data_IF_018857152025
#
_entry.id   IF_018857152025
#
_cell.length_a   1.000
_cell.length_b   1.000
_cell.length_c   1.000
_cell.angle_alpha   90.00
_cell.angle_beta   90.00
_cell.angle_gamma   90.00
#
_symmetry.space_group_name_H-M   'P 1'
#
loop_
_entity.id
_entity.type
_entity.pdbx_description
1 polymer ?
#
# COMPACT_ATOMS: atom_id res chain seq x y z
N UNK A 1 -3.96 -41.06 9.68
CA UNK A 1 -3.24 -40.54 8.81
C UNK A 1 -2.59 -39.18 8.95
N UNK A 2 -1.58 -38.91 8.27
CA UNK A 2 -0.91 -37.22 8.03
C UNK A 2 -1.28 -37.27 6.60
N UNK A 3 -1.71 -36.83 5.70
CA UNK A 3 -1.22 -36.39 4.95
C UNK A 3 -0.71 -35.38 4.10
N UNK A 4 0.60 -35.31 3.45
CA UNK A 4 1.02 -34.06 3.51
C UNK A 4 1.91 -34.35 1.83
N UNK A 5 1.44 -33.08 1.05
CA UNK A 5 1.87 -32.83 -0.34
C UNK A 5 0.77 -34.04 -1.52
N UNK A 6 -0.25 -34.01 -0.94
CA UNK A 6 -0.84 -35.72 -1.57
C UNK A 6 -0.34 -37.24 -0.90
N UNK A 7 0.10 -36.99 -0.55
CA UNK A 7 0.67 -38.42 0.39
C UNK A 7 0.08 -38.72 1.90
N UNK A 8 -0.23 -39.53 1.68
CA UNK A 8 -0.74 -40.59 3.43
C UNK A 8 -0.77 -41.40 3.91
N UNK A 9 0.14 -41.29 4.85
CA UNK A 9 1.18 -42.29 5.91
C UNK A 9 -0.13 -42.24 7.30
N UNK A 10 0.03 -43.36 7.78
CA UNK A 10 -0.43 -44.19 8.88
C UNK A 10 0.72 -43.77 10.14
N UNK A 11 0.41 -42.52 10.55
CA UNK A 11 1.91 -42.66 12.00
C UNK A 11 1.50 -42.78 12.91
N UNK A 12 2.16 -44.13 13.41
CA UNK A 12 1.72 -45.39 14.27
C UNK A 12 2.81 -45.64 15.11
N UNK A 13 2.13 -46.09 16.20
CA UNK A 13 3.04 -46.55 17.27
C UNK A 13 3.63 -45.12 17.74
N UNK A 14 2.90 -44.07 18.21
CA UNK A 14 3.24 -42.64 19.15
C UNK A 14 3.47 -43.05 20.46
N UNK A 15 3.98 -43.06 21.69
CA UNK A 15 3.87 -42.63 22.90
C UNK A 15 3.87 -41.74 23.27
N UNK A 16 3.34 -41.07 24.39
CA UNK A 16 3.21 -39.30 24.94
C UNK A 16 3.50 -39.62 26.40
N UNK A 17 4.16 -41.25 27.00
CA UNK A 17 4.01 -41.51 28.00
C UNK A 17 4.98 -40.61 29.09
N UNK A 18 5.68 -40.28 28.59
CA UNK A 18 7.56 -39.77 28.44
C UNK A 18 7.22 -38.07 28.60
N UNK A 19 5.80 -37.91 28.33
CA UNK A 19 5.73 -36.27 27.74
C UNK A 19 5.32 -35.26 28.88
N UNK A 20 6.20 -34.36 29.67
CA UNK A 20 5.59 -33.60 30.64
C UNK A 20 4.84 -32.18 30.37
N UNK A 21 5.58 -32.42 28.92
CA UNK A 21 4.94 -30.56 28.70
C UNK A 21 4.09 -30.72 26.80
N UNK A 22 3.40 -30.29 26.52
CA UNK A 22 2.65 -30.16 25.19
C UNK A 22 3.76 -29.56 23.73
N UNK A 23 4.95 -29.27 24.43
CA UNK A 23 6.39 -29.05 23.42
C UNK A 23 6.34 -30.52 23.21
N UNK A 24 6.85 -31.04 24.56
CA UNK A 24 7.45 -32.13 24.29
C UNK A 24 6.53 -33.12 23.47
N UNK A 25 4.95 -33.19 23.47
CA UNK A 25 4.21 -33.61 22.79
C UNK A 25 4.42 -33.71 21.38
N UNK A 26 4.50 -32.19 20.95
CA UNK A 26 4.69 -31.85 20.32
C UNK A 26 5.81 -32.17 18.90
N UNK A 27 7.08 -32.33 19.97
CA UNK A 27 8.29 -32.70 19.83
C UNK A 27 8.35 -34.40 19.47
N UNK A 28 7.29 -35.03 20.11
CA UNK A 28 7.44 -36.73 20.03
C UNK A 28 6.80 -36.51 18.40
N UNK A 29 5.70 -35.86 18.22
CA UNK A 29 5.03 -35.92 17.20
C UNK A 29 5.22 -35.77 16.00
N UNK A 30 6.05 -34.61 15.98
CA UNK A 30 7.26 -34.42 14.92
C UNK A 30 8.29 -35.32 14.17
N UNK A 31 8.96 -36.07 15.41
CA UNK A 31 9.82 -36.84 15.11
C UNK A 31 9.03 -38.25 14.77
N UNK A 32 8.19 -38.50 14.90
CA UNK A 32 7.36 -39.33 14.29
C UNK A 32 6.75 -39.29 13.02
N UNK A 33 6.26 -38.23 12.29
CA UNK A 33 6.10 -37.65 11.32
C UNK A 33 7.18 -37.89 10.21
N UNK A 34 8.32 -37.28 10.91
CA UNK A 34 9.96 -37.39 9.78
C UNK A 34 9.75 -38.72 9.73
N UNK A 35 9.32 -39.74 10.27
CA UNK A 35 10.42 -40.96 10.30
C UNK A 35 8.96 -41.69 9.06
N UNK A 36 8.22 -41.08 8.83
CA UNK A 36 7.55 -41.49 7.59
C UNK A 36 7.99 -40.91 6.29
N UNK A 37 7.96 -41.87 5.10
CA UNK A 37 8.12 -41.85 3.50
C UNK A 37 7.88 -40.56 2.90
N UNK A 38 8.07 -39.52 2.51
CA UNK A 38 7.63 -38.54 1.44
C UNK A 38 8.13 -37.23 1.54
N UNK A 39 8.59 -36.79 0.20
CA UNK A 39 9.01 -34.94 0.42
C UNK A 39 8.43 -34.08 1.46
N UNK A 40 7.21 -34.36 1.45
CA UNK A 40 6.93 -33.01 2.86
C UNK A 40 7.27 -33.60 4.28
N UNK A 41 7.63 -35.06 4.29
CA UNK A 41 7.27 -35.16 6.19
C UNK A 41 8.96 -35.32 6.70
N UNK A 42 10.41 -35.27 5.80
CA UNK A 42 10.58 -35.50 6.33
C UNK A 42 11.63 -34.30 7.11
N UNK A 43 10.85 -33.39 6.63
CA UNK A 43 11.57 -31.78 7.10
C UNK A 43 10.24 -31.18 7.87
N UNK A 44 9.28 -31.77 8.26
CA UNK A 44 8.05 -31.33 8.55
C UNK A 44 8.25 -31.20 9.99
N UNK A 45 7.44 -29.97 10.41
CA UNK A 45 7.83 -29.17 12.10
C UNK A 45 6.20 -29.47 12.42
N UNK A 46 6.34 -29.51 14.11
CA UNK A 46 5.12 -29.14 15.11
C UNK A 46 5.73 -29.13 15.89
N UNK A 47 4.42 -28.06 15.89
CA UNK A 47 4.47 -26.66 17.15
C UNK A 47 3.46 -26.68 17.73
N UNK A 48 3.32 -26.34 19.53
CA UNK A 48 2.00 -26.41 20.25
C UNK A 48 1.93 -25.05 20.11
N UNK A 49 1.41 -23.89 20.12
CA UNK A 49 0.59 -22.68 19.90
C UNK A 49 -0.42 -22.53 21.06
N UNK A 50 0.10 -22.31 21.64
CA UNK A 50 -0.33 -21.48 23.60
C UNK A 50 -1.36 -20.75 23.75
N UNK A 51 -1.65 -19.98 22.44
CA UNK A 51 -2.53 -18.63 22.00
C UNK A 51 -3.75 -19.49 21.67
N UNK A 52 -3.42 -20.21 20.80
CA UNK A 52 -4.48 -20.96 20.40
C UNK A 52 -4.99 -22.68 20.69
N UNK A 53 -3.90 -22.59 21.82
CA UNK A 53 -4.27 -24.39 22.38
C UNK A 53 -4.33 -25.27 21.31
N UNK A 54 -3.41 -24.70 20.27
CA UNK A 54 -3.51 -25.93 19.27
C UNK A 54 -1.93 -26.80 18.64
N UNK A 55 -2.05 -27.64 17.76
CA UNK A 55 -1.54 -28.09 17.19
C UNK A 55 -0.84 -27.44 15.69
N UNK A 56 0.12 -27.25 15.66
CA UNK A 56 0.68 -26.97 14.46
C UNK A 56 1.49 -27.75 13.33
N UNK A 57 1.13 -28.73 12.79
CA UNK A 57 1.83 -29.09 11.64
C UNK A 57 2.02 -28.47 10.33
N UNK A 58 3.35 -28.39 10.27
CA UNK A 58 3.93 -27.73 9.05
C UNK A 58 4.76 -28.93 8.18
N UNK A 59 4.57 -28.66 6.69
CA UNK A 59 5.02 -29.53 5.48
C UNK A 59 6.43 -29.14 5.45
N UNK A 60 7.27 -30.15 5.39
CA UNK A 60 8.93 -30.13 5.16
C UNK A 60 9.21 -29.55 3.71
N UNK A 61 7.93 -29.11 2.57
CA UNK A 61 8.16 -28.54 1.37
C UNK A 61 7.59 -27.17 1.53
N UNK A 62 8.05 -25.88 0.86
CA UNK A 62 7.71 -24.92 0.81
C UNK A 62 6.71 -25.23 -0.48
N UNK A 63 5.75 -23.98 -0.64
CA UNK A 63 5.10 -23.77 -1.83
C UNK A 63 3.15 -24.04 -1.95
N UNK A 64 2.55 -23.12 -2.95
CA UNK A 64 1.40 -23.16 -2.94
C UNK A 64 0.61 -24.61 -2.82
N UNK A 65 1.09 -25.42 -3.80
CA UNK A 65 0.97 -27.06 -3.61
C UNK A 65 1.06 -27.77 -2.11
N UNK A 66 2.26 -27.20 -1.56
CA UNK A 66 1.80 -27.69 0.14
C UNK A 66 0.87 -27.64 0.63
N UNK A 67 0.54 -28.66 1.28
CA UNK A 67 -1.15 -29.06 2.01
C UNK A 67 -0.74 -30.07 2.95
N UNK A 68 -1.33 -29.60 4.39
CA UNK A 68 -1.00 -30.73 5.06
C UNK A 68 -2.38 -30.90 5.75
N UNK A 69 -2.98 -32.13 5.58
CA UNK A 69 -4.72 -32.72 6.62
C UNK A 69 -3.92 -34.13 7.14
N UNK A 70 -5.17 -33.36 8.22
CA UNK A 70 -4.94 -35.22 9.60
C UNK A 70 -6.27 -35.45 9.14
N UNK A 71 -6.13 -36.98 9.48
CA UNK A 71 -7.29 -37.83 8.83
C UNK A 71 -7.77 -39.09 9.50
N UNK A 72 -8.53 -39.54 9.84
CA UNK A 72 -8.75 -40.70 10.62
C UNK A 72 -7.76 -41.85 9.99
N UNK A 73 -7.26 -42.48 10.83
CA UNK A 73 -6.28 -43.67 10.06
C UNK A 73 -6.80 -44.95 9.36
N UNK A 74 -6.44 -45.15 7.93
CA UNK A 74 -7.11 -45.55 7.15
C UNK A 74 -7.26 -47.43 7.38
N UNK A 75 -6.11 -47.52 8.02
CA UNK A 75 -5.85 -49.21 8.56
C UNK A 75 -5.76 -49.47 10.25
N UNK A 76 -6.88 -50.26 10.65
CA UNK A 76 -6.99 -50.53 12.01
C UNK A 76 -5.74 -50.87 13.39
N UNK A 77 -5.40 -49.51 13.68
CA UNK A 77 -4.23 -48.97 14.76
C UNK A 77 -4.86 -49.98 15.86
N UNK A 78 -3.86 -50.52 16.69
CA UNK A 78 -3.93 -50.84 17.99
C UNK A 78 -4.02 -49.25 18.45
N UNK A 79 -4.78 -48.73 19.52
CA UNK A 79 -4.22 -47.75 20.29
C UNK A 79 -5.65 -46.63 20.06
N UNK A 80 -5.12 -45.30 20.67
CA UNK A 80 -6.40 -43.92 20.13
C UNK A 80 -6.35 -43.38 19.52
N UNK A 81 -6.96 -43.29 18.20
CA UNK A 81 -6.98 -42.45 17.00
C UNK A 81 -6.98 -40.81 17.79
N UNK A 82 -6.01 -40.59 17.18
CA UNK A 82 -5.77 -39.07 17.63
C UNK A 82 -6.03 -38.23 16.50
N UNK A 83 -6.70 -38.30 15.49
CA UNK A 83 -6.70 -37.62 14.30
C UNK A 83 -8.14 -36.73 14.44
N UNK A 84 -9.24 -37.42 15.72
CA UNK A 84 -10.45 -36.83 16.03
C UNK A 84 -10.48 -35.32 16.24
N UNK A 85 -11.64 -34.53 16.17
CA UNK A 85 -11.81 -33.37 16.82
C UNK A 85 -11.34 -33.22 18.37
N UNK A 86 -11.17 -33.64 19.04
CA UNK A 86 -10.77 -34.23 20.76
C UNK A 86 -9.27 -33.91 20.74
N UNK A 87 -8.68 -34.00 19.74
CA UNK A 87 -7.34 -33.54 19.45
C UNK A 87 -6.77 -33.03 18.48
N UNK A 88 -6.46 -33.39 17.05
CA UNK A 88 -5.58 -32.83 16.23
C UNK A 88 -6.55 -32.09 15.19
N UNK A 89 -7.56 -32.82 14.90
CA UNK A 89 -8.77 -32.14 13.85
C UNK A 89 -9.57 -30.84 14.52
N UNK A 90 -9.05 -30.00 15.84
CA UNK A 90 -9.70 -28.74 15.93
C UNK A 90 -10.59 -28.88 16.52
N UNK A 91 -11.10 -27.83 16.97
CA UNK A 91 -12.60 -27.87 18.26
C UNK A 91 -13.60 -28.03 17.29
N UNK A 92 -14.01 -28.48 16.10
CA UNK A 92 -15.56 -28.07 15.59
C UNK A 92 -15.06 -29.37 14.18
N UNK A 93 -14.36 -30.33 14.73
CA UNK A 93 -13.65 -31.71 13.36
C UNK A 93 -13.52 -31.35 12.11
N UNK A 94 -12.75 -29.63 12.20
CA UNK A 94 -12.52 -29.80 10.95
C UNK A 94 -10.90 -29.00 10.88
N UNK A 95 -10.03 -29.56 10.86
CA UNK A 95 -8.62 -29.32 10.83
C UNK A 95 -8.29 -28.08 9.80
N UNK A 96 -7.85 -26.90 10.11
CA UNK A 96 -7.84 -25.94 9.37
C UNK A 96 -6.86 -26.19 8.14
N UNK A 97 -6.58 -26.99 6.74
CA UNK A 97 -5.75 -26.98 6.08
C UNK A 97 -5.51 -25.64 5.35
N UNK A 98 -3.81 -25.14 5.35
CA UNK A 98 -3.42 -23.66 4.30
C UNK A 98 -2.09 -24.42 3.66
N UNK A 99 -2.48 -24.25 2.79
CA UNK A 99 -2.14 -24.22 1.48
C UNK A 99 -0.79 -23.69 1.61
N UNK A 100 0.42 -24.34 1.25
CA UNK A 100 1.96 -23.71 1.68
C UNK A 100 2.23 -22.73 0.72
N UNK A 101 2.42 -21.73 1.03
CA UNK A 101 2.75 -20.42 0.00
C UNK A 101 4.61 -20.38 -0.33
N UNK A 102 5.00 -19.90 -1.49
CA UNK A 102 6.21 -19.82 -2.15
C UNK A 102 6.34 -18.16 -2.13
N UNK A 103 6.84 -17.73 -0.73
CA UNK A 103 7.77 -16.10 -1.58
C UNK A 103 8.24 -15.84 -2.85
N UNK A 104 7.39 -15.40 -3.26
CA UNK A 104 8.13 -14.70 -5.29
C UNK A 104 8.43 -14.10 -4.97
N UNK A 105 9.32 -13.46 -3.90
CA UNK A 105 10.26 -12.05 -3.98
C UNK A 105 9.05 -10.91 -3.16
N UNK A 106 9.88 -10.01 -3.14
CA UNK A 106 9.02 -8.87 -2.52
C UNK A 106 7.68 -8.81 -2.99
N UNK A 107 7.31 -8.54 -4.15
CA UNK A 107 6.22 -8.25 -4.99
C UNK A 107 4.95 -9.53 -4.26
N UNK A 108 5.30 -10.52 -4.29
CA UNK A 108 4.44 -11.74 -3.94
C UNK A 108 4.13 -11.14 -2.40
N UNK A 109 5.21 -11.22 -1.11
CA UNK A 109 5.03 -10.25 0.16
C UNK A 109 3.94 -9.28 0.50
N UNK A 110 4.28 -8.69 -0.90
CA UNK A 110 3.29 -7.40 -0.86
C UNK A 110 2.11 -7.38 -1.18
N UNK A 111 1.81 -8.43 -2.32
CA UNK A 111 0.27 -9.46 -2.62
C UNK A 111 -0.14 -9.93 -1.53
N UNK A 112 0.35 -11.04 -0.58
CA UNK A 112 0.19 -11.60 0.54
C UNK A 112 -0.59 -10.74 1.76
N UNK A 113 0.44 -9.72 2.19
CA UNK A 113 -0.21 -8.85 3.52
C UNK A 113 -1.32 -8.08 2.45
N UNK A 114 -1.19 -7.33 1.36
CA UNK A 114 -2.35 -7.08 0.48
C UNK A 114 -3.80 -7.60 0.61
N UNK A 115 -3.89 -8.69 0.03
CA UNK A 115 -5.24 -10.03 0.41
C UNK A 115 -5.10 -10.02 1.54
N UNK A 116 -4.35 -10.61 2.69
CA UNK A 116 -4.63 -10.91 3.85
C UNK A 116 -5.54 -9.30 4.58
N UNK A 117 -5.17 -7.99 4.37
CA UNK A 117 -5.55 -7.29 5.02
C UNK A 117 -7.29 -6.74 3.84
N UNK A 118 -7.36 -7.33 2.75
CA UNK A 118 -8.44 -7.32 1.78
C UNK A 118 -9.24 -8.07 2.71
N UNK A 119 -9.14 -9.20 3.10
CA UNK A 119 -9.51 -10.00 3.55
C UNK A 119 -10.43 -9.69 5.37
N UNK A 120 -9.29 -9.64 5.60
CA UNK A 120 -10.05 -8.76 7.00
C UNK A 120 -10.71 -7.50 6.59
N UNK A 121 -11.24 -6.64 5.63
CA UNK A 121 -12.37 -5.88 5.32
C UNK A 121 -11.21 -4.41 5.42
N UNK A 122 -10.03 -4.75 5.13
CA UNK A 122 -8.86 -3.50 5.15
C UNK A 122 -8.20 -3.35 4.14
N UNK A 123 -8.17 -1.74 3.60
CA UNK A 123 -7.01 -1.41 2.71
C UNK A 123 -5.50 -1.27 3.09
N UNK A 124 -4.73 -1.69 2.48
CA UNK A 124 -3.51 -0.91 2.89
C UNK A 124 -2.67 0.29 1.96
N UNK A 125 -2.88 1.49 1.87
CA UNK A 125 -2.68 2.83 1.02
C UNK A 125 -1.39 2.90 1.33
N UNK A 126 -0.65 3.11 2.16
CA UNK A 126 0.93 3.43 2.69
C UNK A 126 1.51 2.22 3.05
N UNK A 127 2.13 2.19 2.51
CA UNK A 127 3.75 0.72 2.37
C UNK A 127 5.13 1.76 2.96
N UNK A 128 5.78 0.92 3.88
CA UNK A 128 7.42 0.86 3.86
C UNK A 128 7.99 0.05 4.23
N UNK A 129 9.39 -0.10 3.68
CA UNK A 129 10.05 -1.11 4.01
C UNK A 129 10.98 -1.44 5.08
N UNK A 130 11.18 -2.31 5.46
CA UNK A 130 12.37 -2.47 6.52
C UNK A 130 14.03 -2.32 6.03
N UNK A 131 14.54 -1.70 6.83
CA UNK A 131 15.91 -0.96 6.83
C UNK A 131 16.68 -2.06 5.51
N UNK A 132 16.63 -3.35 5.87
CA UNK A 132 17.18 -4.76 5.35
C UNK A 132 16.96 -4.76 4.14
N UNK A 133 16.06 -3.94 3.19
CA UNK A 133 16.08 -3.85 1.95
C UNK A 133 16.39 -2.73 1.34
N UNK A 134 16.80 -1.72 1.95
CA UNK A 134 17.19 -0.27 1.43
C UNK A 134 18.39 -0.52 0.47
N UNK A 135 18.34 0.39 -0.62
CA UNK A 135 19.59 0.36 -1.77
C UNK A 135 19.77 -1.13 -2.05
N UNK A 136 18.84 -2.11 -2.30
CA UNK A 136 18.48 -3.50 -2.60
C UNK A 136 17.88 -3.26 -4.02
N UNK A 137 17.72 -4.05 -4.64
CA UNK A 137 17.01 -4.46 -6.15
C UNK A 137 15.40 -4.69 -5.66
N UNK A 138 15.30 -5.12 -4.73
CA UNK A 138 13.46 -5.24 -4.35
C UNK A 138 12.95 -3.92 -3.63
N UNK A 139 13.81 -3.15 -3.32
CA UNK A 139 13.19 -1.61 -3.26
C UNK A 139 12.91 -0.90 -4.56
N UNK A 140 13.42 -1.40 -5.79
CA UNK A 140 12.39 -1.24 -7.12
C UNK A 140 11.75 -1.51 -7.34
N UNK A 141 11.63 -2.87 -7.28
CA UNK A 141 10.51 -4.11 -7.30
C UNK A 141 9.38 -3.86 -6.62
N UNK A 142 9.66 -3.65 -5.21
CA UNK A 142 8.70 -2.79 -4.50
C UNK A 142 7.89 -1.29 -5.09
N UNK A 143 8.36 -0.63 -5.53
CA UNK A 143 8.42 0.53 -6.20
C UNK A 143 7.49 0.38 -7.29
N UNK A 144 7.71 -0.38 -8.40
CA UNK A 144 7.43 -0.95 -9.32
C UNK A 144 5.76 -1.63 -8.91
N UNK A 145 5.66 -2.43 -8.32
CA UNK A 145 3.98 -3.06 -7.43
C UNK A 145 3.29 -1.76 -7.09
N UNK A 146 4.05 -0.85 -6.17
CA UNK A 146 3.32 -0.09 -5.98
C UNK A 146 2.62 0.73 -6.78
N UNK A 147 3.74 1.05 -7.93
CA UNK A 147 3.23 2.26 -9.05
C UNK A 147 2.23 1.51 -9.46
N UNK A 148 1.93 -0.24 -10.00
CA UNK A 148 0.64 -0.54 -10.09
C UNK A 148 -0.69 -0.51 -9.51
N UNK A 149 -0.56 -0.36 -8.02
CA UNK A 149 -1.49 -0.26 -7.30
C UNK A 149 -2.07 0.88 -6.49
N UNK A 150 -3.15 1.46 -5.89
CA UNK A 150 -3.42 2.86 -5.62
C UNK A 150 -3.00 2.88 -4.07
N UNK A 151 -1.68 2.97 -3.89
CA UNK A 151 -1.03 3.12 -3.20
C UNK A 151 0.29 3.98 -3.08
N UNK A 152 0.96 4.15 -1.90
CA UNK A 152 1.96 5.14 -2.08
C UNK A 152 3.01 4.19 -1.16
N UNK A 153 4.40 5.01 -1.38
CA UNK A 153 5.68 4.27 -0.86
C UNK A 153 6.46 5.67 -0.36
N UNK A 154 6.70 5.89 0.43
CA UNK A 154 8.31 6.85 0.35
C UNK A 154 9.46 5.52 0.69
N UNK A 155 10.62 5.79 0.04
CA UNK A 155 11.34 5.06 -0.25
C UNK A 155 13.19 5.50 0.34
N UNK A 156 13.62 4.89 1.60
CA UNK A 156 15.35 5.48 1.49
C UNK A 156 16.27 4.97 1.21
N UNK A 157 17.41 5.60 0.77
CA UNK A 157 18.67 5.43 0.56
C UNK A 157 19.11 5.55 1.86
N UNK A 158 20.28 5.10 2.02
CA UNK A 158 21.69 5.69 2.87
C UNK A 158 22.86 5.67 1.99
N UNK A 159 22.93 5.12 0.80
CA UNK A 159 24.18 5.15 0.02
C UNK A 159 24.79 6.31 -0.47
N UNK A 160 26.45 6.17 -0.37
CA UNK A 160 26.87 7.54 -0.54
C UNK A 160 26.41 7.76 -2.03
N UNK A 161 26.32 7.09 -2.66
CA UNK A 161 26.36 6.75 -4.36
C UNK A 161 25.06 8.02 -4.42
N UNK A 162 24.42 8.28 -3.68
CA UNK A 162 23.06 9.14 -3.62
C UNK A 162 23.32 10.41 -4.10
N UNK A 163 24.55 10.65 -3.37
CA UNK A 163 25.37 11.99 -3.63
C UNK A 163 26.48 12.39 -3.98
N UNK A 164 27.05 11.30 -5.31
CA UNK A 164 27.72 10.99 -5.86
C UNK A 164 27.20 11.40 -7.01
N UNK A 165 27.68 12.59 -7.89
CA UNK A 165 27.31 13.45 -9.26
C UNK A 165 27.05 12.46 -10.39
N UNK A 166 28.46 11.61 -10.27
CA UNK A 166 28.96 10.65 -11.25
C UNK A 166 27.81 9.21 -10.99
N UNK A 167 27.02 9.01 -9.95
CA UNK A 167 26.30 7.93 -10.19
C UNK A 167 24.81 7.96 -10.86
N UNK A 168 24.57 6.70 -11.87
CA UNK A 168 23.60 6.90 -12.06
C UNK A 168 22.52 5.48 -11.88
N UNK A 169 22.95 4.74 -10.99
CA UNK A 169 22.75 3.32 -11.12
C UNK A 169 22.60 3.10 -9.04
N UNK A 170 22.21 4.39 -8.45
CA UNK A 170 21.70 4.51 -7.15
C UNK A 170 20.47 4.67 -7.39
N UNK A 171 19.20 4.29 -6.21
CA UNK A 171 17.79 4.33 -5.94
C UNK A 171 17.13 5.37 -6.80
N UNK A 172 17.79 6.86 -6.67
CA UNK A 172 17.27 7.97 -7.09
C UNK A 172 16.60 7.93 -8.68
N UNK A 173 18.05 7.87 -9.35
CA UNK A 173 17.83 7.45 -10.63
C UNK A 173 17.05 6.47 -11.42
N UNK A 174 17.19 5.26 -10.90
CA UNK A 174 16.67 4.30 -10.84
C UNK A 174 15.01 4.25 -11.37
N UNK A 175 14.78 4.77 -9.86
CA UNK A 175 12.93 5.46 -10.03
C UNK A 175 12.83 6.46 -10.59
N UNK A 176 13.20 7.26 -11.16
CA UNK A 176 13.37 8.76 -12.26
C UNK A 176 13.18 8.05 -13.24
N UNK A 177 13.70 6.86 -13.58
CA UNK A 177 13.57 6.30 -15.49
C UNK A 177 12.37 5.98 -14.82
N UNK A 178 11.91 4.98 -14.12
CA UNK A 178 11.16 4.35 -14.06
C UNK A 178 9.48 5.43 -14.52
N UNK A 179 9.73 6.54 -13.75
CA UNK A 179 8.49 7.47 -14.00
C UNK A 179 7.69 7.72 -12.62
N UNK A 180 7.80 6.34 -12.16
CA UNK A 180 7.23 6.28 -10.40
C UNK A 180 6.93 7.55 -10.04
N UNK A 181 5.45 7.77 -10.17
CA UNK A 181 4.27 8.89 -8.65
C UNK A 181 4.37 8.64 -7.72
N UNK A 182 3.63 7.44 -7.63
CA UNK A 182 3.58 7.22 -5.89
C UNK A 182 4.51 6.18 -5.13
N UNK A 183 5.79 6.71 -5.46
CA UNK A 183 7.24 6.26 -4.88
C UNK A 183 7.46 7.60 -4.48
N UNK A 184 8.48 7.77 -3.58
CA UNK A 184 8.85 8.68 -2.08
C UNK A 184 10.35 8.71 -2.33
N UNK A 185 11.24 8.81 -3.15
CA UNK A 185 12.41 8.70 -2.84
C UNK A 185 13.10 9.70 -1.85
N UNK A 186 13.92 9.18 -0.75
CA UNK A 186 14.35 9.67 0.31
C UNK A 186 15.52 9.36 0.22
N UNK A 187 16.58 10.37 1.18
CA UNK A 187 17.86 10.17 1.37
C UNK A 187 18.32 10.73 2.70
N UNK A 188 18.76 9.49 3.66
CA UNK A 188 19.13 9.28 5.06
C UNK A 188 20.03 8.77 5.87
N UNK A 189 21.37 9.53 6.05
CA UNK A 189 22.79 8.39 6.30
C UNK A 189 22.68 7.61 7.43
N UNK A 190 21.37 7.59 8.35
CA UNK A 190 21.44 6.47 8.96
C UNK A 190 20.50 5.85 9.19
N UNK A 191 20.69 4.66 9.10
CA UNK A 191 20.00 3.65 8.40
C UNK A 191 19.02 2.79 9.71
N UNK A 192 19.43 3.49 10.98
CA UNK A 192 18.58 2.86 12.33
C UNK A 192 17.00 3.43 12.37
N UNK A 193 17.10 4.69 11.87
CA UNK A 193 15.69 5.18 11.32
C UNK A 193 14.93 5.27 10.57
N UNK A 194 13.60 5.52 10.19
CA UNK A 194 12.89 5.66 9.11
C UNK A 194 11.97 6.82 8.70
N UNK A 195 12.61 7.29 8.29
CA UNK A 195 12.27 8.83 7.60
C UNK A 195 10.92 8.73 7.15
N UNK A 196 10.52 7.70 5.88
CA UNK A 196 9.96 7.38 5.71
C UNK A 196 8.73 7.18 6.33
N UNK A 197 8.64 6.48 7.36
CA UNK A 197 7.37 6.02 7.92
C UNK A 197 7.00 7.35 8.43
N UNK A 198 7.66 7.65 8.96
CA UNK A 198 7.74 9.34 9.76
C UNK A 198 6.47 10.31 8.86
N UNK A 199 7.09 10.41 7.22
CA UNK A 199 6.77 11.59 6.35
C UNK A 199 5.38 10.97 5.63
N UNK A 200 4.95 9.56 5.85
CA UNK A 200 4.23 8.47 4.98
C UNK A 200 3.26 9.08 6.28
N UNK A 201 2.92 8.83 7.81
CA UNK A 201 1.96 9.22 8.89
C UNK A 201 1.70 11.13 8.62
N UNK A 202 2.70 11.94 8.56
CA UNK A 202 2.72 13.44 8.14
C UNK A 202 1.45 13.49 7.28
N UNK A 203 1.69 12.75 6.01
CA UNK A 203 0.65 13.00 5.45
C UNK A 203 -0.89 12.17 5.10
N UNK A 204 -0.54 11.40 5.54
CA UNK A 204 -1.82 10.35 5.81
C UNK A 204 -2.44 10.52 7.31
N UNK A 205 -2.07 11.40 7.80
CA UNK A 205 -3.07 12.10 9.00
C UNK A 205 -3.95 13.42 8.37
N UNK A 206 -4.04 13.94 7.18
CA UNK A 206 -5.04 14.75 7.04
C UNK A 206 -6.41 14.17 6.90
N UNK A 207 -7.38 15.29 7.75
CA UNK A 207 -8.87 15.38 7.51
C UNK A 207 -9.23 16.51 6.18
N UNK A 208 -9.63 15.57 5.26
CA UNK A 208 -10.12 15.88 4.07
C UNK A 208 -11.90 16.59 4.47
N UNK A 209 -12.32 16.23 5.85
CA UNK A 209 -13.49 16.61 6.15
C UNK A 209 -13.34 18.65 6.58
N UNK A 210 -11.82 19.02 6.94
CA UNK A 210 -12.05 19.97 7.59
C UNK A 210 -11.19 21.49 6.31
N UNK A 211 -11.74 22.54 6.80
CA UNK A 211 -11.55 23.33 5.97
C UNK A 211 -9.95 23.84 5.86
N UNK A 212 -9.46 23.83 4.44
CA UNK A 212 -8.14 23.80 4.45
C UNK A 212 -7.02 22.92 5.08
N UNK A 213 -7.62 21.91 4.93
CA UNK A 213 -6.75 20.87 5.79
C UNK A 213 -5.94 20.01 5.21
N UNK A 214 -5.71 20.00 3.69
CA UNK A 214 -4.82 19.61 2.65
C UNK A 214 -3.27 20.50 3.30
N UNK A 215 -2.01 19.38 2.99
CA UNK A 215 -0.78 19.41 3.72
C UNK A 215 0.09 19.24 2.58
N UNK A 216 1.51 19.87 2.43
CA UNK A 216 2.62 19.57 1.25
C UNK A 216 3.56 18.77 2.43
N UNK A 217 3.66 18.10 1.78
CA UNK A 217 5.08 17.24 2.60
C UNK A 217 6.37 18.52 2.92
N UNK A 218 6.46 18.93 1.82
CA UNK A 218 7.55 20.18 2.16
C UNK A 218 7.40 21.32 3.39
N UNK A 219 8.36 21.31 4.41
CA UNK A 219 8.43 22.05 4.84
C UNK A 219 7.63 21.58 6.63
N UNK A 220 7.61 20.04 6.47
CA UNK A 220 7.12 19.05 7.43
C UNK A 220 9.09 18.80 8.73
N UNK A 221 8.01 19.08 10.13
CA UNK A 221 9.13 18.42 10.48
C UNK A 221 8.85 16.98 10.74
N UNK A 222 9.67 16.39 10.97
CA UNK A 222 9.62 14.73 11.19
C UNK A 222 10.17 14.41 12.78
N UNK A 223 9.11 14.29 13.64
CA UNK A 223 9.34 14.36 15.26
C UNK A 223 10.28 12.57 15.41
N UNK A 224 11.39 12.88 16.30
CA UNK A 224 12.20 11.83 16.38
C UNK A 224 13.44 11.26 15.28
N UNK A 225 13.00 11.59 13.82
CA UNK A 225 13.87 11.62 13.23
C UNK A 225 15.14 12.91 13.53
N UNK A 226 16.26 11.89 13.28
CA UNK A 226 17.28 12.84 13.24
C UNK A 226 17.67 13.45 11.81
N UNK A 227 18.96 15.01 11.78
CA UNK A 227 18.60 15.93 10.84
C UNK A 227 19.82 14.78 9.86
N UNK A 228 19.67 15.12 8.32
CA UNK A 228 21.16 14.82 7.49
C UNK A 228 21.63 15.87 7.57
N UNK A 229 23.29 15.92 7.82
CA UNK A 229 24.12 17.18 7.36
C UNK A 229 24.62 16.90 6.29
N UNK A 230 23.99 17.90 5.20
CA UNK A 230 24.48 18.00 3.78
C UNK A 230 25.44 19.37 4.04
N UNK A 231 26.62 18.50 2.57
CA UNK A 231 26.80 20.22 1.84
C UNK A 231 26.07 20.51 1.14
N UNK A 232 26.06 22.13 0.53
CA UNK A 232 24.95 22.41 -0.93
C UNK A 232 25.49 21.90 -1.59
N UNK A 233 26.94 21.47 -2.14
CA UNK A 233 26.76 20.38 -3.27
C UNK A 233 26.14 19.11 -3.42
N UNK A 234 26.06 18.58 -2.65
CA UNK A 234 25.62 17.08 -2.08
C UNK A 234 24.01 17.17 -1.89
N UNK A 235 23.56 18.38 -1.36
CA UNK A 235 22.17 19.01 -1.74
C UNK A 235 21.68 18.84 -2.94
N UNK A 236 22.55 19.65 -3.85
CA UNK A 236 21.88 19.56 -5.37
C UNK A 236 22.48 18.53 -5.81
N UNK A 237 23.08 17.57 -5.56
CA UNK A 237 23.09 16.51 -6.24
C UNK A 237 21.92 15.58 -6.20
N UNK A 238 21.41 15.68 -4.84
CA UNK A 238 20.67 14.75 -4.38
C UNK A 238 19.02 15.48 -5.13
N UNK A 239 18.80 17.11 -4.72
CA UNK A 239 17.80 17.35 -5.65
C UNK A 239 17.39 17.29 -7.25
N UNK A 240 18.66 16.95 -7.69
CA UNK A 240 18.74 16.54 -9.16
C UNK A 240 18.11 14.92 -9.31
N UNK A 241 18.43 14.30 -8.71
CA UNK A 241 18.34 13.07 -8.45
C UNK A 241 16.96 12.22 -7.63
N UNK A 242 16.14 13.63 -7.56
CA UNK A 242 14.37 13.81 -6.86
C UNK A 242 14.62 13.33 -5.53
N UNK A 243 15.79 12.81 -5.03
CA UNK A 243 15.97 12.46 -3.48
C UNK A 243 15.04 13.98 -2.69
N UNK A 244 14.26 13.47 -1.76
CA UNK A 244 13.68 14.13 -0.33
C UNK A 244 15.28 14.14 0.71
N UNK A 245 14.67 15.33 1.34
CA UNK A 245 15.89 15.06 2.62
C UNK A 245 15.29 15.93 3.87
N UNK A 246 15.59 15.25 4.93
CA UNK A 246 15.49 16.08 5.67
C UNK A 246 16.46 16.51 6.74
N UNK A 247 16.13 17.78 7.13
CA UNK A 247 17.98 18.83 6.91
C UNK A 247 17.52 20.03 7.42
N UNK A 248 18.39 20.69 8.21
CA UNK A 248 18.24 22.25 8.76
C UNK A 248 18.30 23.17 7.42
N UNK A 249 17.54 23.86 7.27
CA UNK A 249 17.34 25.16 6.62
C UNK A 249 17.13 26.73 7.42
N UNK A 250 17.45 27.51 6.42
CA UNK A 250 17.47 28.98 7.05
C UNK A 250 17.59 29.40 8.30
N UNK A 251 17.04 29.89 8.97
CA UNK A 251 16.74 30.06 10.10
C UNK A 251 16.66 29.08 11.48
N UNK A 252 17.52 28.20 11.41
CA UNK A 252 17.97 26.41 11.71
C UNK A 252 16.62 25.74 11.97
N UNK A 253 15.42 25.73 11.13
CA UNK A 253 14.58 25.13 10.82
C UNK A 253 14.77 23.69 10.90
N UNK A 254 14.29 22.83 11.27
CA UNK A 254 13.71 21.45 10.63
C UNK A 254 12.99 21.03 9.59
N UNK A 255 12.87 20.98 8.43
CA UNK A 255 12.73 20.34 7.45
C UNK A 255 12.25 19.79 6.53
N UNK A 256 11.14 18.68 6.33
CA UNK A 256 11.23 17.82 5.23
C UNK A 256 11.29 18.75 3.92
N UNK A 257 12.73 18.49 2.65
CA UNK A 257 12.69 19.27 1.82
C UNK A 257 12.37 18.86 0.41
N UNK A 258 11.54 19.73 -0.07
CA UNK A 258 11.21 19.13 -1.58
C UNK A 258 9.30 18.82 -1.51
N UNK A 259 9.46 17.63 -0.83
CA UNK A 259 7.99 16.68 -1.35
C UNK A 259 8.04 16.35 -2.68
N UNK A 260 8.74 16.12 -3.17
CA UNK A 260 8.49 15.46 -4.70
C UNK A 260 8.46 13.80 -4.83
N UNK A 261 8.27 13.30 -5.92
CA UNK A 261 8.03 12.00 -6.09
C UNK A 261 8.93 11.71 -7.16
N UNK A 262 9.46 10.27 -7.32
CA UNK A 262 10.04 10.50 -8.47
C UNK A 262 9.83 10.53 -9.45
N UNK A 263 8.24 11.10 -10.54
CA UNK A 263 8.09 11.73 -11.50
C UNK A 263 8.70 13.36 -11.20
N UNK A 264 8.67 13.74 -12.20
CA UNK A 264 9.76 15.37 -12.26
C UNK A 264 7.90 16.08 -12.00
N UNK A 265 6.97 15.82 -12.19
CA UNK A 265 6.01 16.85 -12.15
C UNK A 265 4.95 16.19 -11.37
N UNK A 266 4.99 15.68 -10.03
CA UNK A 266 4.14 15.25 -9.31
C UNK A 266 4.86 15.52 -7.87
N UNK A 267 4.17 15.86 -7.11
CA UNK A 267 4.31 15.74 -5.48
C UNK A 267 3.38 15.06 -4.95
N UNK A 268 3.99 14.66 -4.08
CA UNK A 268 3.18 13.59 -2.71
C UNK A 268 1.80 13.79 -2.39
N UNK A 269 1.61 15.18 -2.16
CA UNK A 269 0.81 15.59 -1.27
C UNK A 269 -0.64 15.66 -2.64
N UNK A 270 -0.45 15.96 -4.03
CA UNK A 270 -1.07 15.69 -5.24
C UNK A 270 -1.65 14.20 -5.62
N UNK A 271 -0.49 13.21 -5.11
CA UNK A 271 -1.43 12.28 -5.46
C UNK A 271 -2.03 11.52 -4.34
N UNK A 272 -1.56 11.81 -2.84
CA UNK A 272 -2.60 11.73 -2.01
C UNK A 272 -3.60 12.03 -1.91
N UNK A 273 -4.24 13.13 -2.62
CA UNK A 273 -4.77 13.93 -2.46
C UNK A 273 -6.11 13.86 -3.53
N UNK A 274 -5.45 13.42 -4.67
CA UNK A 274 -6.13 13.03 -5.88
C UNK A 274 -6.98 11.09 -5.57
N UNK A 275 -5.90 10.21 -4.96
CA UNK A 275 -5.97 9.44 -4.50
C UNK A 275 -7.51 9.46 -3.85
N UNK A 276 -7.30 10.11 -2.76
CA UNK A 276 -8.62 10.15 -1.91
C UNK A 276 -9.86 10.75 -2.40
N UNK A 277 -9.23 11.93 -3.24
CA UNK A 277 -11.04 12.45 -3.92
C UNK A 277 -11.56 11.34 -5.10
N UNK A 278 -10.81 10.24 -5.57
CA UNK A 278 -10.97 9.10 -6.34
C UNK A 278 -11.74 8.16 -5.33
N UNK A 279 -11.42 7.84 -4.42
CA UNK A 279 -12.00 7.31 -3.33
C UNK A 279 -13.21 7.35 -2.91
N UNK A 280 -13.59 8.85 -1.94
CA UNK A 280 -14.71 9.40 -1.88
C UNK A 280 -15.49 9.45 -2.94
N UNK A 281 -14.86 9.87 -4.64
CA UNK A 281 -15.85 10.20 -5.21
C UNK A 281 -16.77 8.35 -5.62
N UNK A 282 -15.78 7.61 -6.03
CA UNK A 282 -16.79 5.94 -5.59
C UNK A 282 -17.66 5.52 -4.74
N UNK A 283 -17.27 6.12 -3.00
CA UNK A 283 -17.91 5.23 -2.43
C UNK A 283 -19.36 6.63 -2.83
N UNK A 284 -19.77 8.32 -2.75
CA UNK A 284 -20.59 8.94 -3.11
C UNK A 284 -21.82 8.39 -4.45
N UNK A 285 -20.79 8.15 -5.18
CA UNK A 285 -21.84 7.46 -6.28
C UNK A 285 -22.21 6.15 -5.89
N UNK A 286 -22.05 5.14 -5.19
CA UNK A 286 -22.42 3.79 -4.76
C UNK A 286 -22.91 4.14 -4.00
N UNK A 287 -23.46 5.63 -3.25
CA UNK A 287 -24.47 5.68 -2.02
C UNK A 287 -25.89 6.38 -2.80
N UNK A 288 -25.42 7.17 -3.98
CA UNK A 288 -26.58 7.03 -4.43
C UNK A 288 -27.30 5.94 -5.19
N UNK A 289 -26.55 4.49 -5.52
CA UNK A 289 -27.80 3.62 -5.74
C UNK A 289 -28.05 3.13 -4.91
N UNK A 290 -27.45 3.10 -3.56
CA UNK A 290 -27.44 2.19 -2.36
C UNK A 290 -29.14 3.14 -1.87
N UNK A 291 -29.50 4.35 -1.75
CA UNK A 291 -30.10 4.89 -0.93
C UNK A 291 -31.16 5.43 -2.01
N UNK A 292 -31.21 5.05 -2.96
CA UNK A 292 -32.84 5.39 -3.96
C UNK A 292 -32.67 3.68 -4.33
N UNK A 293 -34.46 3.55 -3.70
CA UNK A 293 -34.52 2.53 -4.67
C UNK A 293 -34.34 1.90 -6.16
N UNK A 294 -34.51 3.41 -7.57
CA UNK A 294 -34.22 2.89 -8.53
C UNK A 294 -33.20 4.52 -8.83
N UNK A 295 -32.13 4.49 -9.34
CA UNK A 295 -31.52 5.35 -10.24
C UNK A 295 -32.34 5.56 -11.73
N UNK A 296 -33.28 6.46 -12.26
CA UNK A 296 -34.04 6.11 -13.69
C UNK A 296 -33.13 6.07 -14.81
N UNK A 297 -33.37 5.50 -15.36
CA UNK A 297 -32.47 5.68 -16.74
C UNK A 297 -33.02 7.39 -17.44
N UNK A 298 -32.91 8.44 -17.07
CA UNK A 298 -33.49 9.26 -18.02
C UNK A 298 -32.67 10.97 -17.46
N UNK A 299 -32.81 12.11 -17.97
CA UNK A 299 -32.47 13.12 -17.13
C UNK A 299 -32.06 13.60 -15.86
N UNK A 300 -33.23 12.89 -15.00
CA UNK A 300 -33.38 13.27 -13.82
C UNK A 300 -32.44 12.14 -12.91
N UNK A 301 -32.14 10.59 -13.21
CA UNK A 301 -30.82 10.11 -12.72
C UNK A 301 -29.54 10.32 -12.82
N UNK A 302 -29.30 11.03 -13.96
CA UNK A 302 -28.22 11.63 -14.40
C UNK A 302 -27.76 12.70 -13.64
N UNK A 303 -28.88 13.54 -13.43
CA UNK A 303 -28.91 14.64 -12.74
C UNK A 303 -28.41 13.97 -11.07
N UNK A 304 -28.95 13.30 -10.64
CA UNK A 304 -28.97 12.62 -8.98
C UNK A 304 -27.42 12.43 -9.18
N UNK A 305 -26.85 11.69 -10.13
CA UNK A 305 -25.35 11.11 -10.28
C UNK A 305 -24.37 13.03 -10.33
N UNK A 306 -24.78 13.39 -10.97
CA UNK A 306 -24.20 14.74 -11.11
C UNK A 306 -24.10 15.56 -10.04
N UNK A 307 -25.15 15.98 -8.75
CA UNK A 307 -25.25 16.28 -7.40
C UNK A 307 -24.24 15.55 -6.61
N UNK A 308 -24.13 14.80 -6.90
CA UNK A 308 -23.20 13.39 -6.29
C UNK A 308 -21.57 13.90 -6.57
N UNK A 309 -21.12 13.72 -7.54
CA UNK A 309 -20.01 14.17 -8.04
C UNK A 309 -19.68 15.78 -7.57
N UNK A 310 -20.62 16.45 -8.12
CA UNK A 310 -20.47 18.41 -7.21
C UNK A 310 -20.28 18.24 -5.88
N UNK A 311 -21.05 17.44 -5.34
CA UNK A 311 -20.69 18.20 -3.48
C UNK A 311 -20.02 17.44 -3.61
N UNK A 312 -19.02 16.13 -3.56
CA UNK A 312 -17.71 15.89 -3.91
C UNK A 312 -16.29 16.71 -4.36
N UNK A 313 -16.71 17.48 -5.57
CA UNK A 313 -16.05 18.70 -6.06
C UNK A 313 -16.34 19.73 -4.80
N UNK A 314 -17.13 19.78 -4.58
CA UNK A 314 -17.01 21.18 -3.54
C UNK A 314 -16.24 20.87 -1.81
N UNK A 315 -16.45 19.93 -1.58
CA UNK A 315 -15.53 19.26 -0.86
C UNK A 315 -14.25 19.19 -0.86
N UNK A 316 -13.76 19.31 -1.67
CA UNK A 316 -11.91 19.47 -1.96
C UNK A 316 -11.93 20.67 -2.67
N UNK A 317 -12.78 21.50 -2.65
CA UNK A 317 -12.69 22.89 -3.03
C UNK A 317 -12.21 23.72 -1.53
N UNK A 318 -13.58 23.41 -0.45
CA UNK A 318 -13.63 23.34 0.70
C UNK A 318 -12.10 23.14 1.49
N UNK A 319 -11.64 21.90 1.25
CA UNK A 319 -10.42 21.42 1.65
C UNK A 319 -9.09 21.99 1.72
N UNK A 320 -9.23 22.69 0.47
CA UNK A 320 -8.04 23.40 -0.23
C UNK A 320 -7.10 22.28 -0.96
N UNK A 321 -7.63 20.98 -1.85
CA UNK A 321 -6.66 20.01 -2.83
C UNK A 321 -7.46 20.95 -3.90
N UNK A 322 -8.82 21.52 -4.32
CA UNK A 322 -8.91 21.86 -5.37
C UNK A 322 -9.06 23.57 -5.42
N UNK A 323 -8.76 24.74 -6.51
CA UNK A 323 -8.92 26.02 -6.71
C UNK A 323 -9.31 26.32 -7.74
N UNK A 324 -9.37 27.58 -8.38
CA UNK A 324 -9.55 28.23 -9.78
C UNK A 324 -8.89 28.66 -9.85
N UNK A 325 -8.13 28.51 -11.11
CA UNK A 325 -6.89 29.32 -11.52
C UNK A 325 -6.59 30.06 -12.65
N UNK A 326 -6.17 31.15 -12.38
CA UNK A 326 -6.33 31.96 -13.12
C UNK A 326 -4.89 32.02 -14.34
N UNK A 327 -5.13 32.05 -15.95
CA UNK A 327 -4.60 31.57 -16.71
C UNK A 327 -4.28 33.13 -17.84
N UNK A 328 -3.14 32.85 -17.93
CA UNK A 328 -2.92 34.16 -19.23
C UNK A 328 -3.75 33.99 -20.59
N UNK A 329 -4.06 34.47 -20.76
CA UNK A 329 -4.98 33.93 -21.96
C UNK A 329 -5.57 35.47 -23.16
N UNK A 330 -4.43 35.52 -24.00
CA UNK A 330 -4.21 36.98 -24.85
C UNK A 330 -5.59 37.18 -25.74
N UNK A 331 -6.17 36.31 -25.78
CA UNK A 331 -7.90 36.13 -27.01
C UNK A 331 -8.74 37.18 -26.00
N UNK A 332 -8.65 37.18 -24.03
CA UNK A 332 -9.53 37.78 -23.42
C UNK A 332 -9.06 39.32 -23.36
N UNK A 333 -10.31 40.15 -23.47
CA UNK A 333 -10.51 41.90 -23.48
C UNK A 333 -9.13 41.83 -21.95
N UNK A 334 -9.19 41.51 -20.59
CA UNK A 334 -8.42 41.33 -19.85
C UNK A 334 -7.17 40.64 -19.50
N UNK A 335 -6.52 40.17 -20.66
CA UNK A 335 -5.61 39.17 -21.32
C UNK A 335 -4.88 37.55 -19.82
N UNK A 336 -6.61 37.58 -19.62
CA UNK A 336 -6.79 36.56 -18.79
C UNK A 336 -8.37 35.70 -18.47
N UNK A 337 -7.60 34.63 -18.61
CA UNK A 337 -9.08 33.70 -18.16
C UNK A 337 -9.19 32.89 -16.79
N UNK A 338 -10.43 33.00 -15.85
CA UNK A 338 -10.44 32.48 -14.51
C UNK A 338 -10.91 31.04 -15.26
N UNK A 339 -10.16 30.08 -14.66
CA UNK A 339 -10.52 28.67 -14.94
C UNK A 339 -11.26 28.17 -13.33
N UNK A 340 -12.04 27.61 -13.61
CA UNK A 340 -13.04 26.97 -12.60
C UNK A 340 -11.98 25.81 -11.63
N UNK A 341 -12.59 25.74 -10.38
CA UNK A 341 -11.58 24.81 -9.65
C UNK A 341 -11.97 23.23 -10.29
N UNK A 342 -13.04 23.08 -10.79
CA UNK A 342 -13.08 21.73 -11.54
C UNK A 342 -14.57 22.42 -12.13
N UNK A 343 -14.43 21.48 -13.65
CA UNK A 343 -15.88 21.45 -14.24
C UNK A 343 -16.02 19.81 -14.53
N UNK A 344 -17.76 19.41 -14.64
CA UNK A 344 -18.21 18.53 -15.20
C UNK A 344 -19.08 18.21 -16.40
N UNK A 345 -18.48 17.52 -17.27
CA UNK A 345 -19.31 17.34 -18.42
C UNK A 345 -19.88 15.73 -18.65
N UNK A 346 -21.02 15.81 -18.24
CA UNK A 346 -22.02 14.64 -18.13
C UNK A 346 -22.24 14.69 -19.90
N UNK A 347 -22.40 13.11 -20.52
CA UNK A 347 -22.57 12.60 -21.31
C UNK A 347 -23.99 13.00 -21.91
N UNK A 348 -24.65 13.36 -22.41
CA UNK A 348 -26.30 13.41 -22.67
C UNK A 348 -26.53 11.62 -22.88
N UNK A 349 -27.82 11.31 -21.98
CA UNK A 349 -28.41 9.93 -21.88
C UNK A 349 -28.61 9.74 -23.18
N UNK A 350 -29.55 10.75 -23.75
CA UNK A 350 -30.09 11.03 -25.16
C UNK A 350 -29.08 10.14 -26.57
N UNK A 351 -27.57 10.75 -26.24
CA UNK A 351 -26.37 10.12 -26.48
C UNK A 351 -26.23 8.42 -27.01
N UNK A 352 -26.75 7.92 -25.50
CA UNK A 352 -26.50 6.82 -25.48
C UNK A 352 -26.88 5.81 -25.95
N UNK A 353 -25.98 4.35 -26.18
CA UNK A 353 -26.39 3.85 -27.21
C UNK A 353 -27.49 2.22 -27.11
N UNK A 354 -27.93 1.99 -27.33
CA UNK A 354 -29.48 1.01 -27.46
C UNK A 354 -28.85 -0.28 -26.65
N UNK A 355 -27.46 -0.15 -26.85
CA UNK A 355 -26.84 -1.37 -25.99
C UNK A 355 -26.72 -0.93 -24.89
N UNK A 356 -26.07 0.01 -24.72
CA UNK A 356 -25.93 0.56 -23.32
C UNK A 356 -27.13 0.49 -22.46
N UNK A 357 -28.30 1.05 -22.88
CA UNK A 357 -29.48 0.96 -22.39
C UNK A 357 -30.45 -0.55 -22.17
N UNK A 358 -29.98 -0.93 -22.48
CA UNK A 358 -30.64 -2.64 -22.60
C UNK A 358 -29.13 -3.05 -21.29
N UNK A 359 -27.92 -3.10 -21.61
CA UNK A 359 -27.16 -3.26 -20.21
C UNK A 359 -26.95 -2.67 -19.47
N UNK A 360 -28.13 -1.53 -18.79
CA UNK A 360 -28.35 -0.15 -18.09
C UNK A 360 -26.82 -0.25 -17.50
N UNK A 361 -26.06 0.56 -18.47
CA UNK A 361 -24.55 1.17 -18.76
C UNK A 361 -25.30 2.68 -18.21
N UNK A 362 -24.72 3.42 -17.44
CA UNK A 362 -24.81 5.12 -17.03
C UNK A 362 -23.57 5.80 -17.87
N UNK A 363 -24.76 6.78 -18.59
CA UNK A 363 -23.70 7.77 -19.04
C UNK A 363 -22.64 8.12 -18.43
N UNK A 364 -21.17 7.97 -19.01
CA UNK A 364 -19.86 8.53 -18.51
C UNK A 364 -20.07 10.05 -18.87
N UNK A 365 -19.38 10.65 -17.29
CA UNK A 365 -19.28 11.58 -16.99
C UNK A 365 -17.44 12.04 -17.16
N UNK A 366 -17.62 13.16 -17.71
CA UNK A 366 -15.68 13.70 -17.65
C UNK A 366 -15.56 15.15 -16.43
N UNK A 367 -15.09 14.63 -15.19
CA UNK A 367 -14.29 15.51 -14.33
C UNK A 367 -12.91 16.15 -14.24
N UNK A 368 -12.77 17.20 -14.73
CA UNK A 368 -11.62 17.80 -14.87
C UNK A 368 -11.52 18.82 -14.08
N UNK A 369 -10.39 18.53 -12.79
CA UNK A 369 -9.93 19.50 -11.78
C UNK A 369 -8.94 19.67 -11.91
N UNK A 370 -9.18 21.07 -11.54
CA UNK A 370 -7.64 22.21 -11.20
C UNK A 370 -7.01 22.39 -9.50
N UNK A 371 -5.96 21.01 -9.32
CA UNK A 371 -4.80 20.90 -8.13
C UNK A 371 -4.56 22.42 -7.90
N UNK A 372 -4.98 22.51 -6.64
CA UNK A 372 -4.52 24.06 -5.88
C UNK A 372 -3.25 23.92 -5.73
N UNK A 373 -2.27 22.96 -5.48
CA UNK A 373 -0.63 23.02 -5.56
C UNK A 373 -0.27 24.10 -4.26
N UNK A 374 0.92 23.69 -4.10
CA UNK A 374 1.82 24.39 -3.03
C UNK A 374 2.82 25.29 -3.59
N UNK A 375 2.92 26.41 -2.95
CA UNK A 375 4.11 27.60 -3.12
C UNK A 375 5.28 27.25 -2.45
N UNK A 376 6.15 26.91 -3.33
CA UNK A 376 7.75 25.75 -2.48
C UNK A 376 8.77 26.32 -2.77
N UNK A 377 8.77 27.98 -3.15
CA UNK A 377 9.99 28.85 -3.43
C UNK A 377 9.16 30.28 -3.72
N UNK A 378 9.91 31.16 -3.06
CA UNK A 378 9.31 32.75 -3.52
C UNK A 378 10.85 33.27 -3.91
N UNK A 379 10.73 34.62 -4.87
CA UNK A 379 11.87 35.19 -5.11
C UNK A 379 11.61 36.38 -4.79
N UNK A 380 12.33 37.58 -4.04
CA UNK A 380 11.94 38.70 -3.68
C UNK A 380 13.10 39.70 -3.79
N UNK A 381 13.06 40.87 -4.53
CA UNK A 381 13.40 41.83 -5.08
C UNK A 381 13.80 42.92 -4.45
N UNK A 382 13.84 43.35 -3.45
CA UNK A 382 14.44 44.70 -2.69
C UNK A 382 15.09 45.83 -3.39
N UNK A 383 15.04 46.63 -3.92
CA UNK A 383 15.15 47.81 -4.70
C UNK A 383 14.95 48.99 -2.91
N UNK A 384 16.62 49.46 -2.46
CA UNK A 384 16.62 50.36 -1.78
C UNK A 384 17.14 51.98 -2.89
N UNK A 385 16.18 52.74 -2.61
CA UNK A 385 16.61 54.47 -2.73
C UNK A 385 17.02 55.06 -2.20
N UNK A 386 17.95 55.49 -1.85
CA UNK A 386 19.01 57.06 -1.10
C UNK A 386 18.04 58.54 -1.80
#
# INVERSE_FOLDING_TARGET
AVTINGTSNDVTGVTFAAAASLAQVASILQTAIRAEVGAGFTAATVTYDAATTQFKITSGVAGDASLVSVLAAVSPATGTDISGPSFLNGRSGVGISQAGYLPTGISGELDLIAMAAKAGGKFVYGWALDASYRDTPDQITAAQWVQAHTAVMPVVSNSPLAWDAASTTDLGPALKTLGTYRVWPLYHDKAAYYPDMAILAVMLSVNYAMYRSTITAKFKDLVGIPLVNLTETQWTVLDGKSYNTFTLTGNQSRVFRDGGTAHASWYADDVVNLDNFVEELQVALFNVFLRNGKVPYDTTGQAMLQDAITAICERYVYNGTLSERRVLDITETTGYRDDPAYNITPTPIELMSAADRGSRVGPPFVVDLNLAGAIHSIAVAVNAYS
#
